data_IF_575225748283
#
_entry.id   IF_575225748283
#
_cell.length_a   1.000
_cell.length_b   1.000
_cell.length_c   1.000
_cell.angle_alpha   90.00
_cell.angle_beta   90.00
_cell.angle_gamma   90.00
#
_symmetry.space_group_name_H-M   'P 1'
#
loop_
_entity.id
_entity.type
_entity.pdbx_description
1 polymer ?
#
# COMPACT_ATOMS: atom_id res chain seq x y z
N UNK A 1 27.05 76.49 -27.98
CA UNK A 1 27.31 75.97 -29.63
C UNK A 1 27.40 74.31 -29.56
N UNK A 2 26.01 73.47 -29.82
CA UNK A 2 25.74 72.43 -30.18
C UNK A 2 26.56 71.54 -31.03
N UNK A 3 27.37 70.50 -30.95
CA UNK A 3 27.77 69.77 -31.61
C UNK A 3 26.82 68.64 -32.37
N UNK A 4 26.22 68.44 -33.65
CA UNK A 4 25.52 67.97 -34.18
C UNK A 4 26.52 66.20 -34.13
N UNK A 5 25.83 65.50 -34.02
CA UNK A 5 25.87 64.01 -34.29
C UNK A 5 25.90 63.35 -35.25
N UNK A 6 26.94 63.00 -35.81
CA UNK A 6 26.92 62.23 -37.17
C UNK A 6 25.79 60.97 -37.93
N UNK A 7 25.07 60.92 -38.94
CA UNK A 7 24.22 60.22 -39.30
C UNK A 7 24.97 58.59 -39.62
N UNK A 8 24.93 57.87 -39.11
CA UNK A 8 25.64 56.36 -39.48
C UNK A 8 24.28 55.36 -40.68
N UNK A 9 24.95 55.15 -42.06
CA UNK A 9 24.08 54.84 -43.01
C UNK A 9 23.89 53.26 -42.15
N UNK A 10 22.29 52.84 -42.42
CA UNK A 10 22.14 51.29 -42.87
C UNK A 10 22.70 50.70 -43.35
N UNK A 11 22.98 49.26 -43.71
CA UNK A 11 23.40 48.40 -44.75
C UNK A 11 22.58 47.69 -45.33
N UNK A 12 22.25 47.05 -46.32
CA UNK A 12 20.81 47.17 -47.48
C UNK A 12 20.48 45.49 -46.77
N UNK A 13 19.36 45.41 -46.86
CA UNK A 13 18.60 43.93 -46.29
C UNK A 13 18.82 42.78 -47.92
N UNK A 14 19.62 42.17 -48.08
CA UNK A 14 19.77 41.02 -48.97
C UNK A 14 18.32 39.96 -48.61
N UNK A 15 17.37 39.98 -48.99
CA UNK A 15 16.17 39.04 -49.06
C UNK A 15 16.53 38.09 -49.66
N UNK A 16 16.22 36.81 -48.60
CA UNK A 16 16.71 35.51 -48.48
C UNK A 16 15.43 35.13 -49.57
N UNK A 17 15.73 33.97 -50.76
CA UNK A 17 14.31 33.64 -50.93
C UNK A 17 13.94 32.65 -50.04
N UNK A 18 12.43 32.09 -50.50
CA UNK A 18 11.37 31.78 -49.68
C UNK A 18 10.98 30.59 -50.52
N UNK A 19 12.01 29.64 -49.49
CA UNK A 19 11.44 28.15 -49.58
C UNK A 19 10.14 27.95 -49.33
N UNK A 20 9.36 27.38 -49.91
CA UNK A 20 8.31 26.55 -50.42
C UNK A 20 8.31 25.86 -49.56
N UNK A 21 8.08 25.14 -48.54
CA UNK A 21 7.50 23.91 -47.93
C UNK A 21 6.86 23.32 -48.07
N UNK A 22 7.34 22.00 -49.14
CA UNK A 22 6.51 21.17 -49.27
C UNK A 22 5.70 20.60 -48.14
N UNK A 23 4.69 20.02 -48.01
CA UNK A 23 3.64 19.67 -46.15
C UNK A 23 4.52 17.86 -47.15
N UNK A 24 5.46 17.55 -45.84
CA UNK A 24 5.84 16.28 -45.97
C UNK A 24 5.17 15.36 -45.01
N UNK A 25 4.37 14.55 -45.81
CA UNK A 25 3.49 13.84 -45.21
C UNK A 25 4.22 12.67 -44.59
N UNK A 26 4.69 12.76 -43.41
CA UNK A 26 5.09 11.98 -42.78
C UNK A 26 4.16 10.79 -42.43
N UNK A 27 3.65 9.63 -43.31
CA UNK A 27 3.20 8.68 -42.79
C UNK A 27 3.99 7.45 -41.26
N UNK A 28 3.10 8.24 -40.54
CA UNK A 28 3.31 7.48 -39.51
C UNK A 28 3.10 6.02 -39.09
N UNK A 29 4.17 5.30 -39.94
CA UNK A 29 4.06 4.03 -39.89
C UNK A 29 3.88 3.09 -38.20
N UNK A 30 2.56 3.12 -37.90
CA UNK A 30 2.83 2.78 -36.68
C UNK A 30 3.74 0.88 -36.59
N UNK A 31 4.63 0.97 -36.60
CA UNK A 31 5.22 -0.49 -36.31
C UNK A 31 4.89 -1.26 -35.36
N UNK A 32 3.94 -1.64 -35.40
CA UNK A 32 3.84 -2.83 -34.31
C UNK A 32 4.41 -3.81 -34.60
N UNK A 33 5.99 -3.48 -34.17
CA UNK A 33 7.22 -4.43 -33.84
C UNK A 33 6.62 -5.72 -32.64
N UNK A 34 6.28 -6.70 -33.42
CA UNK A 34 6.14 -8.21 -32.23
C UNK A 34 6.83 -8.28 -31.47
N UNK A 35 6.73 -7.77 -29.77
CA UNK A 35 7.38 -8.02 -29.18
C UNK A 35 9.18 -8.84 -29.12
N UNK A 36 10.05 -8.99 -29.27
CA UNK A 36 10.82 -10.37 -29.66
C UNK A 36 10.72 -11.22 -28.35
N UNK A 37 11.33 -12.11 -28.51
CA UNK A 37 11.66 -12.98 -27.29
C UNK A 37 12.53 -12.84 -26.12
N UNK A 38 13.59 -11.77 -26.34
CA UNK A 38 13.91 -11.27 -25.32
C UNK A 38 13.34 -10.32 -24.57
N UNK A 39 12.42 -9.46 -24.77
CA UNK A 39 11.46 -8.47 -24.75
C UNK A 39 10.92 -9.39 -23.64
N UNK A 40 10.15 -10.30 -24.17
CA UNK A 40 8.66 -11.40 -23.23
C UNK A 40 9.66 -11.64 -22.55
N UNK A 41 10.55 -12.45 -22.41
CA UNK A 41 11.39 -13.46 -21.39
C UNK A 41 11.77 -11.96 -19.97
N UNK A 42 12.02 -11.20 -20.25
CA UNK A 42 12.64 -9.67 -19.25
C UNK A 42 11.27 -9.37 -19.00
N UNK A 43 10.25 -8.87 -19.40
CA UNK A 43 8.80 -8.78 -18.79
C UNK A 43 8.35 -9.82 -17.92
N UNK A 44 8.45 -11.07 -18.38
CA UNK A 44 7.66 -12.54 -17.11
C UNK A 44 8.85 -12.22 -16.32
N UNK A 45 9.62 -12.01 -16.34
CA UNK A 45 11.21 -12.28 -15.64
C UNK A 45 10.63 -11.24 -14.23
N UNK A 46 10.73 -9.67 -14.83
CA UNK A 46 10.07 -9.12 -14.03
C UNK A 46 8.75 -9.40 -12.87
N UNK A 47 7.47 -10.03 -13.70
CA UNK A 47 6.26 -10.46 -12.79
C UNK A 47 6.50 -11.25 -12.11
N UNK A 48 7.38 -12.61 -12.38
CA UNK A 48 7.80 -13.21 -11.40
C UNK A 48 8.58 -12.73 -10.43
N UNK A 49 9.31 -11.59 -10.53
CA UNK A 49 10.20 -10.70 -9.37
C UNK A 49 9.26 -10.22 -8.56
N UNK A 50 8.47 -9.68 -8.92
CA UNK A 50 7.37 -9.08 -8.69
C UNK A 50 6.28 -9.63 -7.52
N UNK A 51 5.93 -10.62 -7.86
CA UNK A 51 5.48 -11.73 -7.09
C UNK A 51 5.63 -12.86 -6.16
N UNK A 52 7.27 -12.81 -6.01
CA UNK A 52 8.38 -12.99 -4.78
C UNK A 52 8.15 -11.81 -4.32
N UNK A 53 8.31 -10.96 -4.23
CA UNK A 53 8.39 -9.50 -3.62
C UNK A 53 6.95 -9.70 -2.46
N UNK A 54 5.84 -9.96 -3.27
CA UNK A 54 4.83 -9.82 -2.84
C UNK A 54 4.72 -10.89 -1.84
N UNK A 55 4.96 -12.51 -2.11
CA UNK A 55 4.62 -13.21 -1.17
C UNK A 55 5.75 -13.34 0.12
N UNK A 56 6.67 -12.52 -0.20
CA UNK A 56 7.63 -12.33 0.92
C UNK A 56 6.69 -11.73 1.83
N UNK A 57 6.52 -10.29 1.82
CA UNK A 57 5.99 -9.42 2.20
C UNK A 57 4.35 -10.11 2.97
N UNK A 58 3.78 -10.87 2.28
CA UNK A 58 2.65 -11.92 3.20
C UNK A 58 3.09 -12.70 3.55
N UNK A 59 3.73 -13.34 3.55
CA UNK A 59 4.92 -14.88 4.26
C UNK A 59 5.25 -13.68 5.73
N UNK A 60 4.99 -12.65 5.98
CA UNK A 60 5.78 -11.80 7.70
C UNK A 60 4.40 -12.03 8.18
N UNK A 61 3.18 -12.43 7.66
CA UNK A 61 1.75 -12.13 8.49
C UNK A 61 1.97 -13.59 9.25
N UNK A 62 2.09 -14.40 8.54
CA UNK A 62 2.75 -16.11 8.89
C UNK A 62 3.74 -16.09 9.93
N UNK A 63 4.41 -15.19 9.98
CA UNK A 63 5.82 -15.00 10.73
C UNK A 63 5.44 -14.62 11.94
N UNK A 64 4.63 -13.73 11.90
CA UNK A 64 4.06 -12.79 12.96
C UNK A 64 3.19 -13.87 14.08
N UNK A 65 2.46 -14.66 12.70
CA UNK A 65 1.33 -16.12 13.50
C UNK A 65 2.02 -16.77 14.55
N UNK A 66 3.41 -17.22 13.98
CA UNK A 66 4.15 -18.29 14.27
C UNK A 66 5.11 -17.72 15.87
N UNK A 67 4.98 -16.20 15.89
CA UNK A 67 6.05 -16.19 17.12
C UNK A 67 4.66 -16.20 18.05
N UNK A 68 3.24 -16.39 18.32
CA UNK A 68 2.27 -16.59 18.95
C UNK A 68 2.61 -17.85 19.72
N UNK A 69 2.87 -18.86 18.52
CA UNK A 69 3.30 -20.36 18.84
C UNK A 69 4.47 -20.41 19.92
N UNK A 70 5.64 -19.58 20.31
CA UNK A 70 6.27 -19.54 21.31
C UNK A 70 6.45 -18.71 22.46
N UNK A 71 5.77 -17.68 22.50
CA UNK A 71 5.38 -17.23 23.83
C UNK A 71 3.97 -17.52 24.55
N UNK A 72 3.99 -18.10 25.48
CA UNK A 72 2.91 -18.60 26.38
C UNK A 72 1.86 -16.99 26.66
N UNK A 73 2.41 -15.60 27.04
CA UNK A 73 1.85 -14.46 26.94
C UNK A 73 2.41 -13.28 26.27
N UNK A 74 2.04 -12.75 25.81
CA UNK A 74 2.00 -11.16 25.13
C UNK A 74 1.73 -10.16 25.85
N UNK A 75 2.38 -9.15 26.32
CA UNK A 75 1.89 -8.13 27.02
C UNK A 75 1.09 -6.96 26.27
N UNK A 76 -0.26 -6.55 27.05
CA UNK A 76 -1.06 -5.27 26.12
C UNK A 76 -0.40 -4.29 25.52
N UNK A 77 0.48 -3.69 26.07
CA UNK A 77 1.63 -2.81 25.93
C UNK A 77 2.46 -3.33 25.12
N UNK A 78 2.81 -4.17 24.56
CA UNK A 78 3.34 -5.06 23.53
C UNK A 78 3.00 -4.69 22.68
N UNK A 79 1.53 -5.30 22.48
CA UNK A 79 0.71 -5.58 21.30
C UNK A 79 0.44 -3.89 20.69
N UNK A 80 -0.01 -3.46 21.82
CA UNK A 80 -0.60 -1.80 21.45
C UNK A 80 0.54 -1.16 20.35
N UNK A 81 2.43 -0.98 21.30
CA UNK A 81 3.15 -0.42 20.48
C UNK A 81 3.69 -1.56 19.13
N UNK A 82 3.17 -2.62 18.93
CA UNK A 82 3.44 -3.50 17.75
C UNK A 82 2.24 -2.90 16.29
N UNK A 83 1.28 -2.34 17.39
CA UNK A 83 -0.06 -2.26 16.02
C UNK A 83 -0.05 -0.45 15.97
N UNK A 84 0.33 -0.01 16.86
CA UNK A 84 1.24 0.99 16.47
C UNK A 84 1.60 1.67 15.82
N UNK A 85 2.88 0.86 16.29
CA UNK A 85 3.88 0.68 14.50
C UNK A 85 3.90 0.25 13.49
N UNK A 86 3.10 -0.75 13.19
CA UNK A 86 1.86 -1.08 11.81
C UNK A 86 1.35 0.41 11.49
N UNK A 87 0.84 0.71 12.39
CA UNK A 87 -0.13 2.02 11.97
C UNK A 87 1.10 3.28 10.88
N UNK A 88 2.20 3.45 12.14
CA UNK A 88 2.99 4.48 11.52
C UNK A 88 3.93 4.35 10.69
N UNK A 89 3.93 3.08 10.59
CA UNK A 89 4.97 2.50 9.09
C UNK A 89 3.81 2.48 7.41
N UNK A 90 2.53 2.47 7.57
CA UNK A 90 1.73 2.45 6.71
C UNK A 90 1.48 4.21 6.20
N UNK A 91 1.54 4.56 7.64
CA UNK A 91 1.01 6.02 7.39
C UNK A 91 1.86 6.92 6.81
N UNK A 92 3.18 6.80 7.13
CA UNK A 92 4.25 6.81 6.55
C UNK A 92 5.02 6.54 5.10
N UNK A 93 4.84 5.49 4.51
CA UNK A 93 4.69 4.96 3.34
C UNK A 93 3.72 5.72 2.32
N UNK A 94 2.66 5.76 3.11
CA UNK A 94 1.56 5.88 1.88
C UNK A 94 1.75 7.51 1.79
N UNK A 95 2.27 8.24 2.52
CA UNK A 95 1.97 9.94 2.46
C UNK A 95 3.73 10.55 1.99
N UNK A 96 4.69 9.74 2.60
CA UNK A 96 6.10 10.02 2.00
C UNK A 96 6.46 9.17 0.90
N UNK A 97 6.13 8.32 0.39
CA UNK A 97 6.56 7.66 -0.90
C UNK A 97 5.77 7.24 -1.95
N UNK A 98 4.11 6.40 -1.64
CA UNK A 98 3.37 6.10 -2.48
C UNK A 98 2.54 7.20 -3.39
N UNK A 99 2.06 8.62 -2.54
CA UNK A 99 1.53 9.39 -2.90
C UNK A 99 2.01 9.95 -3.62
N UNK A 100 3.33 10.38 -3.33
CA UNK A 100 4.21 11.51 -4.11
C UNK A 100 4.30 10.76 -5.63
N UNK A 101 5.29 9.46 -5.50
CA UNK A 101 5.40 8.97 -6.48
C UNK A 101 4.24 8.89 -7.70
N UNK A 102 2.83 8.12 -6.94
CA UNK A 102 1.88 8.59 -7.55
C UNK A 102 1.76 10.10 -8.77
N UNK A 103 2.36 10.86 -7.59
CA UNK A 103 2.35 12.40 -8.73
C UNK A 103 3.14 12.65 -9.64
N UNK A 104 4.47 12.19 -9.38
CA UNK A 104 5.75 11.75 -10.02
C UNK A 104 4.95 11.48 -11.61
N UNK A 105 4.81 10.21 -11.27
CA UNK A 105 4.54 9.56 -12.50
C UNK A 105 3.18 9.88 -12.98
N UNK A 106 1.96 10.61 -12.63
CA UNK A 106 1.12 11.47 -13.56
C UNK A 106 1.96 12.46 -14.47
N UNK A 107 2.54 12.83 -13.46
CA UNK A 107 3.36 14.24 -14.87
C UNK A 107 4.17 13.51 -15.46
N UNK A 108 4.98 12.17 -15.60
CA UNK A 108 5.62 11.99 -16.35
C UNK A 108 5.06 11.23 -17.49
N UNK A 109 3.55 10.56 -17.13
CA UNK A 109 2.60 10.25 -17.97
C UNK A 109 1.90 11.40 -18.96
N UNK A 110 2.44 12.44 -19.00
CA UNK A 110 1.93 13.55 -19.62
C UNK A 110 0.53 14.29 -18.82
N UNK A 111 0.32 14.39 -17.89
CA UNK A 111 -0.73 15.18 -17.31
C UNK A 111 -0.58 16.40 -16.34
N UNK A 112 0.49 16.98 -16.97
CA UNK A 112 0.98 17.95 -16.13
C UNK A 112 -0.04 18.84 -15.56
N UNK A 113 -1.37 19.23 -16.51
CA UNK A 113 -2.06 20.51 -15.72
C UNK A 113 -2.84 20.39 -14.46
N UNK A 114 -3.70 18.88 -14.69
CA UNK A 114 -4.65 18.15 -13.85
C UNK A 114 -3.94 16.76 -12.99
N UNK A 115 -2.76 16.49 -13.35
CA UNK A 115 -2.22 15.01 -12.78
C UNK A 115 -2.34 14.96 -11.45
N UNK A 116 -1.82 15.93 -10.84
CA UNK A 116 -1.85 16.05 -9.02
C UNK A 116 -3.41 15.70 -8.67
N UNK A 117 -4.45 16.86 -9.66
CA UNK A 117 -5.77 16.66 -9.16
C UNK A 117 -6.70 15.15 -9.35
N UNK A 118 -6.40 14.25 -10.65
CA UNK A 118 -6.56 13.14 -10.50
C UNK A 118 -6.06 12.02 -9.24
N UNK A 119 -4.35 12.17 -8.77
CA UNK A 119 -3.97 11.25 -7.90
C UNK A 119 -4.29 12.27 -6.78
N UNK A 120 -5.08 12.87 -6.66
CA UNK A 120 -5.79 13.35 -4.93
C UNK A 120 -7.12 13.05 -5.26
N UNK A 121 -7.82 12.46 -6.34
CA UNK A 121 -9.16 11.97 -6.74
C UNK A 121 -9.07 10.66 -6.16
N UNK A 122 -8.16 10.33 -6.87
CA UNK A 122 -7.91 8.57 -6.69
C UNK A 122 -7.27 8.05 -5.53
N UNK A 123 -7.00 8.95 -4.68
CA UNK A 123 -6.63 8.99 -3.17
C UNK A 123 -7.82 8.73 -2.16
N UNK A 124 -8.82 9.95 -2.40
CA UNK A 124 -9.71 9.90 -1.85
C UNK A 124 -10.93 8.79 -2.37
N UNK A 125 -11.03 8.43 -3.28
CA UNK A 125 -11.63 7.10 -3.82
C UNK A 125 -11.04 6.05 -2.99
N UNK A 126 -10.03 5.68 -3.10
CA UNK A 126 -9.52 4.73 -2.57
C UNK A 126 -10.07 4.49 -1.09
N UNK A 127 -9.98 5.78 -0.47
CA UNK A 127 -10.24 5.82 0.70
C UNK A 127 -11.95 5.44 0.98
N UNK A 128 -12.55 5.96 0.70
CA UNK A 128 -13.93 5.99 0.28
C UNK A 128 -13.99 4.72 -0.46
N UNK A 129 -13.86 3.96 -1.44
CA UNK A 129 -14.07 2.41 -1.25
C UNK A 129 -13.54 1.78 -0.23
N UNK A 130 -12.93 1.96 0.70
CA UNK A 130 -12.85 0.74 2.12
C UNK A 130 -13.66 1.86 2.68
N UNK A 131 -14.18 2.59 2.95
CA UNK A 131 -15.15 3.24 4.11
C UNK A 131 -16.24 2.31 3.78
N UNK A 132 -16.74 2.15 2.63
CA UNK A 132 -17.84 1.56 1.77
C UNK A 132 -18.25 0.23 1.90
N UNK A 133 -16.66 -0.37 2.06
CA UNK A 133 -16.61 -2.19 2.25
C UNK A 133 -16.69 -2.37 4.03
N UNK A 134 -15.87 -1.27 4.76
CA UNK A 134 -16.41 -1.47 6.34
C UNK A 134 -17.88 -0.67 6.46
N UNK A 135 -18.75 -0.46 5.77
CA UNK A 135 -20.12 0.66 6.19
C UNK A 135 -20.72 -0.89 5.42
N UNK A 136 -20.08 -1.49 4.85
CA UNK A 136 -21.03 -2.65 4.62
C UNK A 136 -20.88 -4.47 5.04
N UNK A 137 -19.92 -4.10 6.31
CA UNK A 137 -19.69 -5.65 7.02
C UNK A 137 -20.28 -5.13 8.20
N UNK A 138 -21.64 -6.02 8.49
CA UNK A 138 -22.62 -5.67 10.07
C UNK A 138 -21.61 -5.29 11.28
N UNK A 139 -22.32 -4.09 11.51
CA UNK A 139 -21.95 -3.75 12.89
C UNK A 139 -21.54 -4.26 14.22
N UNK A 140 -22.43 -5.44 13.79
CA UNK A 140 -22.58 -7.39 15.35
C UNK A 140 -21.30 -8.24 14.45
N UNK A 141 -20.45 -7.86 13.44
CA UNK A 141 -19.67 -8.85 12.82
C UNK A 141 -18.38 -8.05 12.64
N UNK A 142 -18.56 -6.86 12.96
CA UNK A 142 -17.01 -6.06 12.00
C UNK A 142 -16.42 -5.70 13.89
N UNK A 143 -15.21 -6.09 13.56
CA UNK A 143 -14.79 -6.13 14.86
C UNK A 143 -14.12 -4.62 15.40
N UNK A 144 -14.08 -3.82 14.17
CA UNK A 144 -14.20 -2.32 14.82
C UNK A 144 -15.10 -1.65 15.51
N UNK A 145 -16.33 -1.73 15.61
CA UNK A 145 -17.81 -1.37 15.81
C UNK A 145 -18.02 -2.17 17.79
N UNK A 146 -17.54 -3.40 17.55
CA UNK A 146 -17.63 -4.21 18.98
C UNK A 146 -17.25 -3.27 20.03
N UNK A 147 -17.60 -2.10 19.95
CA UNK A 147 -17.60 -1.41 21.36
C UNK A 147 -18.56 -0.75 22.19
N UNK A 148 -19.07 -2.43 22.59
CA UNK A 148 -19.75 -2.76 23.66
C UNK A 148 -18.91 -3.09 25.10
N UNK A 149 -17.54 -3.45 24.31
CA UNK A 149 -16.74 -4.18 25.65
C UNK A 149 -15.59 -3.01 25.70
N UNK A 150 -16.19 -2.60 27.06
CA UNK A 150 -15.30 -1.79 28.15
C UNK A 150 -14.19 -2.62 28.19
N UNK A 151 -13.46 -2.65 28.22
CA UNK A 151 -12.22 -3.49 28.21
C UNK A 151 -11.01 -2.38 28.81
N UNK A 152 -11.22 -3.38 29.85
CA UNK A 152 -10.06 -2.73 31.36
C UNK A 152 -8.67 -3.09 30.68
N UNK A 153 -7.73 -2.14 30.49
CA UNK A 153 -6.37 -2.02 30.20
C UNK A 153 -5.56 -2.88 30.70
N UNK A 154 -5.81 -3.89 31.92
CA UNK A 154 -5.52 -5.05 32.29
C UNK A 154 -5.62 -6.36 31.65
N UNK A 155 -6.29 -6.55 31.19
CA UNK A 155 -6.64 -7.80 30.59
C UNK A 155 -7.15 -8.25 28.95
N UNK A 156 -6.58 -6.96 28.36
CA UNK A 156 -7.03 -7.16 26.41
C UNK A 156 -7.03 -8.57 26.12
N UNK A 157 -6.00 -9.20 25.76
CA UNK A 157 -5.77 -10.50 25.62
C UNK A 157 -7.15 -11.84 26.74
N UNK A 158 -6.65 -11.40 28.19
CA UNK A 158 -7.53 -12.07 29.16
C UNK A 158 -9.00 -11.10 29.22
N UNK A 159 -8.91 -10.26 29.22
CA UNK A 159 -10.49 -9.55 29.04
C UNK A 159 -11.56 -9.98 27.82
N UNK A 160 -10.42 -9.96 26.69
CA UNK A 160 -11.41 -10.79 25.52
C UNK A 160 -11.84 -11.94 26.35
N UNK A 161 -11.52 -12.87 26.61
CA UNK A 161 -11.55 -13.89 27.25
C UNK A 161 -12.77 -13.78 28.67
N UNK A 162 -12.87 -12.90 29.26
CA UNK A 162 -13.59 -13.26 30.35
C UNK A 162 -15.14 -12.38 30.18
N UNK A 163 -14.90 -11.31 28.97
CA UNK A 163 -16.60 -10.88 27.88
C UNK A 163 -16.46 -11.91 27.41
N UNK A 164 -16.45 -12.67 25.84
CA UNK A 164 -16.69 -13.65 25.28
C UNK A 164 -16.95 -14.75 26.36
N UNK A 165 -18.02 -14.92 27.09
CA UNK A 165 -18.78 -16.13 27.74
C UNK A 165 -19.14 -17.41 26.63
N UNK A 166 -18.74 -17.46 25.75
CA UNK A 166 -18.32 -18.59 25.10
C UNK A 166 -17.45 -18.28 24.39
N UNK A 167 -16.78 -20.32 23.74
CA UNK A 167 -15.89 -19.95 22.39
C UNK A 167 -16.03 -20.02 21.58
N UNK A 168 -17.59 -19.85 20.89
CA UNK A 168 -18.22 -19.81 19.70
C UNK A 168 -17.90 -18.05 19.48
N UNK A 169 -17.91 -17.33 20.59
CA UNK A 169 -17.87 -15.91 20.09
C UNK A 169 -16.55 -15.22 19.78
N UNK A 170 -15.55 -16.15 20.82
CA UNK A 170 -14.14 -16.06 20.61
C UNK A 170 -13.38 -16.55 19.19
N UNK A 171 -14.14 -17.29 18.91
CA UNK A 171 -13.61 -18.12 17.18
C UNK A 171 -14.09 -17.35 16.33
N UNK A 172 -15.59 -16.28 16.22
CA UNK A 172 -15.96 -15.80 15.42
C UNK A 172 -15.30 -14.51 15.51
N UNK A 173 -14.93 -13.89 16.29
CA UNK A 173 -13.83 -12.38 17.03
C UNK A 173 -12.92 -12.95 16.00
N UNK A 174 -11.98 -14.13 16.06
CA UNK A 174 -10.82 -14.30 15.59
C UNK A 174 -10.89 -14.88 14.02
N UNK A 175 -11.92 -14.98 13.85
CA UNK A 175 -12.00 -15.45 12.05
C UNK A 175 -12.68 -13.93 11.17
N UNK A 176 -13.60 -13.03 12.32
CA UNK A 176 -13.68 -11.64 11.63
C UNK A 176 -11.92 -10.79 11.82
N UNK A 177 -11.63 -10.93 12.63
CA UNK A 177 -9.96 -10.33 12.83
C UNK A 177 -9.09 -10.96 11.70
N UNK A 178 -9.22 -12.20 11.03
CA UNK A 178 -8.43 -12.55 10.08
C UNK A 178 -8.92 -12.48 8.52
N UNK A 179 -10.30 -11.75 8.46
CA UNK A 179 -10.82 -11.25 7.11
C UNK A 179 -10.79 -10.21 7.15
N UNK A 180 -11.00 -9.53 8.55
CA UNK A 180 -10.53 -8.20 8.22
C UNK A 180 -9.07 -7.46 7.31
N UNK A 181 -8.05 -8.08 8.50
CA UNK A 181 -6.66 -8.24 8.01
C UNK A 181 -6.46 -8.43 6.39
N UNK A 182 -7.13 -9.76 5.89
CA UNK A 182 -7.22 -9.90 4.72
C UNK A 182 -7.52 -9.42 3.82
N UNK A 183 -8.58 -8.78 3.95
CA UNK A 183 -9.54 -7.37 3.29
C UNK A 183 -8.14 -5.99 2.94
N UNK A 184 -7.57 -5.75 4.42
CA UNK A 184 -6.34 -4.97 4.21
C UNK A 184 -5.01 -5.34 3.26
N UNK A 185 -4.29 -6.58 3.94
CA UNK A 185 -3.46 -6.79 3.38
C UNK A 185 -4.05 -7.27 1.29
N UNK A 186 -5.22 -7.38 1.25
CA UNK A 186 -5.18 -7.71 -0.45
C UNK A 186 -4.75 -6.32 -1.14
N UNK A 187 -4.61 -4.81 -0.66
CA UNK A 187 -4.27 -3.47 -1.08
C UNK A 187 -2.92 -3.62 -1.60
N UNK A 188 -2.11 -4.19 -0.09
CA UNK A 188 -1.12 -4.15 0.14
C UNK A 188 -0.01 -4.68 -0.94
N UNK A 189 -0.44 -6.05 -1.34
CA UNK A 189 -0.39 -6.86 -2.59
C UNK A 189 -0.03 -6.48 -3.85
N UNK A 190 -1.26 -5.48 -4.07
CA UNK A 190 -0.93 -4.93 -5.21
C UNK A 190 -0.11 -3.49 -5.35
N UNK A 191 -0.06 -2.71 -4.55
CA UNK A 191 1.09 -1.95 -4.32
C UNK A 191 2.69 -2.60 -4.15
N UNK A 192 2.99 -3.90 -3.76
CA UNK A 192 3.98 -4.58 -3.20
C UNK A 192 4.23 -4.49 -4.96
N UNK A 193 2.98 -5.47 -5.77
CA UNK A 193 3.48 -5.48 -6.59
C UNK A 193 3.52 -4.61 -8.21
N UNK A 194 2.56 -3.70 -8.46
CA UNK A 194 2.88 -2.46 -9.38
C UNK A 194 4.48 -1.79 -8.86
N UNK A 195 4.40 -1.69 -7.54
CA UNK A 195 5.45 -0.95 -7.02
C UNK A 195 6.79 -1.96 -8.29
N UNK A 196 7.41 -3.13 -7.48
CA UNK A 196 8.15 -4.36 -8.20
C UNK A 196 8.05 -3.75 -9.55
N UNK A 197 7.50 -3.97 -9.98
CA UNK A 197 6.62 -3.99 -11.73
C UNK A 197 7.78 -2.78 -11.98
N UNK A 198 7.46 -1.54 -11.69
CA UNK A 198 8.21 -0.59 -12.23
C UNK A 198 9.16 -0.28 -11.79
N UNK A 199 9.44 -0.26 -10.59
CA UNK A 199 11.32 -0.32 -10.04
C UNK A 199 11.70 -1.14 -9.07
N UNK A 200 12.39 -2.25 -9.15
CA UNK A 200 12.60 -3.17 -8.47
C UNK A 200 13.75 -2.62 -7.07
N UNK A 201 14.02 -1.65 -6.97
CA UNK A 201 14.36 -0.57 -5.69
C UNK A 201 13.31 -0.03 -4.87
N UNK A 202 12.05 0.45 -5.38
CA UNK A 202 10.81 0.79 -4.72
C UNK A 202 10.24 -0.22 -4.17
N UNK A 203 10.06 -1.20 -4.96
CA UNK A 203 9.59 -2.70 -4.69
C UNK A 203 9.96 -3.35 -3.56
N UNK A 204 11.21 -3.29 -3.71
CA UNK A 204 12.31 -3.69 -2.49
C UNK A 204 11.90 -2.88 -1.02
N UNK A 205 11.62 -1.59 -1.01
CA UNK A 205 11.43 -0.79 0.00
C UNK A 205 10.17 -0.80 0.54
N UNK A 206 9.07 -1.11 -0.20
CA UNK A 206 7.88 -1.16 -0.19
C UNK A 206 7.54 -2.65 0.60
N UNK A 207 8.46 -3.93 -0.07
CA UNK A 207 7.99 -4.82 0.63
C UNK A 207 8.92 -4.87 1.96
N UNK A 208 9.90 -4.64 2.13
CA UNK A 208 10.40 -3.84 3.67
C UNK A 208 9.76 -3.57 4.50
N UNK A 209 9.17 -3.07 3.96
CA UNK A 209 7.67 -1.93 4.86
C UNK A 209 6.54 -2.92 5.38
N UNK A 210 5.93 -2.91 4.79
CA UNK A 210 4.98 -4.28 4.33
C UNK A 210 5.57 -5.70 5.73
N UNK A 211 6.64 -5.93 5.21
CA UNK A 211 6.79 -7.08 5.70
C UNK A 211 7.14 -6.72 7.49
N UNK A 212 7.85 -5.62 7.34
CA UNK A 212 7.86 -5.16 9.19
C UNK A 212 6.25 -4.78 9.92
N UNK A 213 5.23 -4.46 9.34
CA UNK A 213 4.29 -4.18 9.79
C UNK A 213 3.37 -5.76 9.63
N UNK A 214 3.29 -6.19 9.10
CA UNK A 214 2.53 -7.40 8.76
C UNK A 214 2.77 -8.70 9.83
N UNK A 215 4.12 -8.70 10.60
CA UNK A 215 4.27 -9.49 11.70
C UNK A 215 3.22 -8.92 12.92
N UNK A 216 3.44 -7.59 13.46
CA UNK A 216 2.21 -7.37 14.35
C UNK A 216 1.24 -7.41 14.13
N UNK A 217 0.31 -7.66 12.91
CA UNK A 217 -0.78 -8.09 11.81
C UNK A 217 -0.72 -9.52 12.14
N UNK A 218 0.30 -10.53 11.92
CA UNK A 218 -0.21 -11.98 11.97
C UNK A 218 -0.26 -12.37 13.61
N UNK A 219 0.40 -11.19 14.29
CA UNK A 219 0.37 -11.76 15.92
C UNK A 219 -1.55 -11.26 16.13
N UNK A 220 -1.84 -10.32 15.82
CA UNK A 220 -3.28 -9.95 16.20
C UNK A 220 -4.43 -10.36 15.36
N UNK A 221 -3.80 -11.53 14.65
CA UNK A 221 -4.78 -12.49 13.86
C UNK A 221 -4.66 -13.96 14.85
N UNK A 222 -3.52 -14.22 14.95
CA UNK A 222 -3.60 -15.23 15.72
C UNK A 222 -3.60 -15.53 17.25
N UNK A 223 -3.58 -14.41 17.84
CA UNK A 223 -4.12 -14.17 19.44
C UNK A 223 -5.76 -14.49 19.40
N UNK A 224 -6.80 -14.08 18.88
CA UNK A 224 -7.70 -14.44 19.06
C UNK A 224 -8.51 -15.96 18.57
N UNK A 225 -7.92 -16.21 17.57
CA UNK A 225 -7.67 -17.64 17.33
C UNK A 225 -6.94 -19.06 17.90
N UNK A 226 -6.10 -18.79 18.40
CA UNK A 226 -5.41 -19.54 19.48
C UNK A 226 -6.44 -20.01 20.72
N UNK A 227 -6.61 -18.51 21.01
CA UNK A 227 -7.56 -18.61 22.46
C UNK A 227 -8.49 -19.31 22.35
N UNK A 228 -9.39 -19.05 21.23
CA UNK A 228 -10.92 -19.54 20.72
C UNK A 228 -10.56 -20.90 20.25
N UNK A 229 -9.62 -21.55 19.76
CA UNK A 229 -9.30 -23.05 19.40
C UNK A 229 -8.57 -23.89 20.11
N UNK A 230 -8.06 -23.56 20.63
CA UNK A 230 -6.70 -24.24 21.58
C UNK A 230 -5.61 -24.54 20.68
N UNK A 231 -5.78 -24.56 19.01
CA UNK A 231 -4.82 -25.17 18.30
C UNK A 231 -3.97 -23.80 17.87
N UNK A 232 -2.70 -24.04 18.13
CA UNK A 232 -1.12 -23.80 17.47
C UNK A 232 -1.05 -23.64 15.61
N UNK A 233 -2.21 -24.88 15.58
CA UNK A 233 -1.72 -24.82 14.23
C UNK A 233 -3.26 -23.84 13.29
N UNK A 234 -4.45 -23.78 14.09
CA UNK A 234 -5.49 -22.83 13.43
C UNK A 234 -4.69 -21.39 13.24
N UNK A 235 -4.36 -21.32 14.37
CA UNK A 235 -3.96 -19.94 14.99
C UNK A 235 -2.59 -19.49 13.83
N UNK A 236 -1.67 -20.25 13.44
CA UNK A 236 -0.77 -20.00 12.39
C UNK A 236 -1.39 -19.98 10.88
N UNK A 237 -2.16 -20.90 10.86
CA UNK A 237 -3.02 -21.05 9.45
C UNK A 237 -3.61 -20.30 9.02
N UNK A 238 -4.62 -19.02 9.97
CA UNK A 238 -5.33 -18.04 9.73
C UNK A 238 -4.80 -16.93 9.69
N UNK A 239 -3.21 -16.92 10.18
CA UNK A 239 -2.47 -15.57 9.95
C UNK A 239 -1.93 -15.56 8.75
N UNK A 240 -1.30 -16.89 8.30
CA UNK A 240 -0.88 -17.32 7.15
C UNK A 240 -1.66 -16.98 5.89
N UNK A 241 -3.20 -17.69 5.79
CA UNK A 241 -3.93 -16.76 4.95
C UNK A 241 -4.23 -15.73 4.74
N UNK A 242 -4.30 -14.85 6.04
CA UNK A 242 -4.42 -13.43 5.57
C UNK A 242 -3.60 -13.10 4.65
N UNK A 243 -2.12 -12.97 4.85
CA UNK A 243 -1.22 -12.57 4.47
C UNK A 243 -0.92 -12.92 3.10
N UNK A 244 -2.01 -14.30 2.82
CA UNK A 244 -1.71 -15.23 1.29
C UNK A 244 -2.77 -13.97 0.55
N UNK A 245 -3.18 -13.43 1.08
CA UNK A 245 -4.22 -12.33 0.16
C UNK A 245 -3.66 -10.92 -0.43
N UNK A 246 -2.24 -10.81 0.04
CA UNK A 246 -1.32 -9.88 -1.06
C UNK A 246 -1.22 -10.46 -2.19
N UNK A 247 -0.90 -12.11 -2.27
CA UNK A 247 -0.31 -12.44 -3.36
C UNK A 247 -1.74 -13.07 -4.46
N UNK A 248 -3.20 -12.59 -3.75
CA UNK A 248 -4.13 -12.52 -4.52
C UNK A 248 -4.49 -11.51 -5.15
N UNK A 249 -3.96 -10.35 -4.51
CA UNK A 249 -4.69 -8.97 -5.02
C UNK A 249 -3.36 -8.86 -5.95
N UNK A 250 -2.05 -9.20 -6.02
CA UNK A 250 -0.86 -8.85 -6.70
C UNK A 250 -1.67 -9.63 -8.24
N UNK A 251 -1.99 -10.89 -8.40
CA UNK A 251 -2.73 -11.89 -9.25
C UNK A 251 -3.95 -10.90 -9.40
N UNK A 252 -4.73 -10.87 -9.05
CA UNK A 252 -5.94 -10.21 -9.13
C UNK A 252 -5.81 -8.70 -9.94
N UNK A 253 -4.88 -7.87 -9.50
CA UNK A 253 -4.42 -7.25 -10.46
C UNK A 253 -3.89 -6.83 -11.70
N UNK A 254 -3.04 -7.88 -11.70
CA UNK A 254 -2.17 -8.38 -13.30
C UNK A 254 -3.43 -9.27 -14.48
N UNK A 255 -4.45 -9.95 -13.93
CA UNK A 255 -5.22 -10.33 -14.37
C UNK A 255 -6.43 -8.84 -14.57
N UNK A 256 -6.77 -8.14 -14.34
CA UNK A 256 -7.66 -7.30 -14.49
C UNK A 256 -6.70 -6.33 -15.36
N UNK A 257 -5.77 -5.63 -15.24
CA UNK A 257 -4.78 -5.23 -16.32
C UNK A 257 -4.55 -6.08 -17.16
N UNK A 258 -4.59 -7.07 -17.58
CA UNK A 258 -3.99 -8.00 -18.53
C UNK A 258 -5.66 -8.48 -19.57
N UNK A 259 -6.49 -8.09 -18.92
CA UNK A 259 -7.67 -8.04 -19.50
C UNK A 259 -8.52 -7.13 -19.70
N UNK A 260 -8.34 -5.86 -19.52
CA UNK A 260 -8.08 -4.42 -19.93
C UNK A 260 -7.04 -3.09 -21.07
N UNK A 261 -6.24 -4.43 -20.91
CA UNK A 261 -4.99 -3.92 -22.03
C UNK A 261 -4.27 -2.65 -20.36
N UNK A 262 -4.74 -2.57 -19.29
CA UNK A 262 -4.29 -1.68 -18.93
C UNK A 262 -2.08 -1.50 -18.68
N UNK A 263 -1.31 -0.83 -18.73
CA UNK A 263 -0.07 -0.71 -18.90
C UNK A 263 0.00 -0.28 -17.49
N UNK A 264 0.28 -1.49 -16.55
CA UNK A 264 1.35 -1.36 -15.42
C UNK A 264 2.94 -0.23 -15.38
N UNK A 265 3.19 -0.59 -16.34
CA UNK A 265 4.48 -0.66 -16.44
C UNK A 265 4.59 0.84 -17.79
N UNK A 266 5.68 1.99 -17.23
CA UNK A 266 5.90 2.80 -18.29
C UNK A 266 5.20 3.94 -17.91
N UNK A 267 4.77 5.02 -19.11
CA UNK A 267 4.61 6.08 -18.87
C UNK A 267 3.13 6.18 -19.16
N UNK A 268 2.00 5.09 -18.49
CA UNK A 268 0.70 5.22 -18.61
C UNK A 268 0.18 5.50 -17.08
N UNK A 269 -0.92 6.26 -16.91
CA UNK A 269 -1.72 6.98 -15.78
C UNK A 269 -1.85 5.95 -14.93
N UNK A 270 -2.11 4.32 -15.29
CA UNK A 270 -2.82 3.10 -14.59
C UNK A 270 -2.37 2.89 -13.32
N UNK A 271 -0.67 2.94 -13.65
CA UNK A 271 0.47 2.95 -12.01
C UNK A 271 -0.09 3.68 -11.16
N UNK A 272 0.11 4.99 -11.64
CA UNK A 272 -0.04 6.59 -10.23
C UNK A 272 -1.52 6.34 -9.90
N UNK A 273 -2.43 6.32 -10.24
CA UNK A 273 -3.84 6.25 -9.96
C UNK A 273 -4.25 5.33 -9.22
N UNK A 274 -3.41 3.99 -9.44
CA UNK A 274 -4.07 2.45 -8.17
C UNK A 274 -2.77 3.11 -7.29
N UNK A 275 -2.16 3.72 -7.56
CA UNK A 275 -1.10 3.87 -6.19
C UNK A 275 -1.37 4.93 -5.31
N UNK A 276 -2.04 5.83 -5.78
CA UNK A 276 -2.68 6.42 -5.00
C UNK A 276 -3.92 6.07 -4.49
N UNK A 277 -4.68 5.42 -4.82
CA UNK A 277 -6.19 4.63 -4.41
C UNK A 277 -5.41 4.25 -2.91
N UNK A 278 -4.39 3.15 -3.81
CA UNK A 278 -3.78 2.31 -2.52
C UNK A 278 -3.35 3.27 -1.18
N UNK A 279 -2.79 3.75 -1.34
CA UNK A 279 -2.31 4.80 -0.32
C UNK A 279 -3.15 5.36 0.44
N UNK A 280 -4.79 5.74 -0.45
CA UNK A 280 -5.70 6.48 0.27
C UNK A 280 -6.39 5.17 1.02
N UNK A 281 -6.81 4.03 1.27
CA UNK A 281 -6.63 2.74 1.45
C UNK A 281 -5.71 2.69 2.79
N UNK A 282 -4.80 2.53 2.51
CA UNK A 282 -4.18 2.32 3.46
C UNK A 282 -3.86 3.51 4.35
N UNK A 283 -3.83 4.78 4.47
CA UNK A 283 -4.43 5.79 5.43
C UNK A 283 -5.55 5.39 5.94
N UNK A 284 -6.57 5.61 5.71
CA UNK A 284 -8.32 4.56 6.39
C UNK A 284 -7.94 3.80 7.52
N UNK A 285 -7.53 2.78 6.74
CA UNK A 285 -7.37 1.57 7.64
C UNK A 285 -6.61 1.59 9.15
N UNK A 286 -5.07 2.16 8.82
CA UNK A 286 -4.32 2.80 9.44
C UNK A 286 -5.09 3.63 10.83
N UNK A 287 -5.55 4.55 10.62
CA UNK A 287 -6.55 5.58 11.52
C UNK A 287 -7.59 5.19 12.11
N UNK A 288 -8.54 4.28 11.19
CA UNK A 288 -9.56 3.73 11.38
C UNK A 288 -9.66 2.00 12.40
N UNK A 289 -8.83 1.63 11.67
CA UNK A 289 -8.47 -0.05 12.20
C UNK A 289 -7.32 0.27 12.97
N UNK A 290 -6.34 0.11 12.53
CA UNK A 290 -4.76 -0.21 13.86
C UNK A 290 -5.02 0.94 14.79
N UNK A 291 -4.58 1.76 14.51
CA UNK A 291 -4.72 2.46 15.82
C UNK A 291 -6.23 2.78 17.05
N UNK A 292 -7.04 2.95 16.73
CA UNK A 292 -8.15 2.23 17.93
C UNK A 292 -8.12 1.05 18.26
N UNK A 293 -7.52 0.03 17.53
CA UNK A 293 -6.97 -1.37 18.02
C UNK A 293 -5.96 -0.89 19.02
N UNK A 294 -4.64 -0.67 18.83
CA UNK A 294 -3.57 -0.48 19.49
C UNK A 294 -3.85 0.56 21.02
N UNK A 295 -4.63 1.44 20.62
CA UNK A 295 -5.07 2.02 22.36
C UNK A 295 -6.07 0.98 22.60
N UNK A 296 -6.83 0.11 21.88
CA UNK A 296 -7.79 -0.40 22.92
C UNK A 296 -6.98 -1.68 23.45
N UNK A 297 -5.92 -2.20 23.32
CA UNK A 297 -4.91 -3.44 23.60
C UNK A 297 -3.86 -2.71 25.19
N UNK A 298 -3.83 -1.61 25.09
CA UNK A 298 -3.07 -0.78 25.69
C UNK A 298 -3.10 0.26 26.67
N UNK A 299 -1.60 1.23 26.67
CA UNK A 299 -1.54 2.93 26.86
C UNK A 299 -1.66 3.36 25.57
N UNK A 300 -2.95 4.43 25.81
CA UNK A 300 -2.44 5.17 24.39
C UNK A 300 -1.02 5.95 24.55
N UNK A 301 -0.29 6.34 25.45
CA UNK A 301 1.42 6.73 24.86
C UNK A 301 1.98 5.72 24.12
N UNK A 302 1.51 4.03 24.62
CA UNK A 302 2.79 3.37 24.05
C UNK A 302 2.07 3.17 22.44
N UNK A 303 0.69 3.35 22.55
CA UNK A 303 0.51 3.06 20.82
C UNK A 303 1.08 4.19 20.11
N UNK A 304 1.01 5.42 20.16
CA UNK A 304 1.41 6.90 20.24
C UNK A 304 3.33 6.32 19.88
N UNK A 305 3.52 6.00 20.79
CA UNK A 305 5.40 5.86 20.50
C UNK A 305 5.38 5.10 19.60
N UNK A 306 4.49 3.52 19.68
CA UNK A 306 4.45 2.68 18.26
C UNK A 306 4.85 3.62 16.69
N UNK A 307 3.55 4.54 17.04
CA UNK A 307 3.13 5.01 15.46
C UNK A 307 4.46 6.07 15.31
N UNK A 308 5.11 6.70 16.25
CA UNK A 308 5.83 7.50 16.06
C UNK A 308 7.41 6.86 15.37
N UNK A 309 7.41 5.54 16.49
CA UNK A 309 8.55 4.78 15.69
C UNK A 309 8.42 3.74 14.61
N UNK A 310 7.45 3.58 14.32
CA UNK A 310 6.87 2.88 12.82
C UNK A 310 6.98 4.24 11.46
N UNK A 311 6.94 5.23 12.10
CA UNK A 311 7.26 6.18 11.01
C UNK A 311 8.65 6.54 10.73
N UNK A 312 9.72 6.33 11.73
CA UNK A 312 10.68 6.54 11.82
C UNK A 312 11.66 5.53 11.37
N UNK A 313 11.30 4.43 11.46
CA UNK A 313 12.11 3.41 11.00
C UNK A 313 11.78 3.56 9.09
N UNK A 314 10.56 3.33 8.99
CA UNK A 314 9.95 3.75 7.52
C UNK A 314 11.00 4.75 6.97
N UNK A 315 11.43 5.79 7.34
CA UNK A 315 12.12 7.34 7.22
C UNK A 315 13.14 6.40 7.09
N UNK A 316 13.56 6.38 8.03
CA UNK A 316 14.95 5.59 7.91
C UNK A 316 15.49 4.65 6.61
N UNK A 317 14.75 3.70 6.79
CA UNK A 317 14.50 2.42 5.46
C UNK A 317 14.61 3.10 4.05
N UNK A 318 13.88 4.26 3.83
CA UNK A 318 13.76 5.53 2.47
C UNK A 318 14.82 5.92 2.96
N UNK A 319 16.00 6.19 3.20
CA UNK A 319 17.01 7.08 3.24
C UNK A 319 17.83 5.86 2.76
N UNK A 320 18.29 4.63 3.10
CA UNK A 320 18.96 3.54 3.01
C UNK A 320 19.02 2.96 1.53
N UNK A 321 17.66 2.59 1.51
CA UNK A 321 17.27 2.53 0.04
C UNK A 321 16.88 3.18 -1.14
#
# INVERSE_FOLDING_TARGET
MPVKPAMTKKPAMTKKPVMTKKPVMTAITICHSRPDRESKTKEMNGIISALILTLIAGSATGIGGALVLFKKKLSSNFLAGALGLSAGVMIFISLAEMFPEAQAGMVESGFIKYGKAYVLAAFFIGMGIITLIDFLVPEYENPHEASGLTLNAKTAAVGMMEQAGNEAQLKRLGLMSALAIAIHNFPEGIATFIGALNDPQMGAGITFAIAIHNIPEGIAVAIPIYYATKSKGKALLYATLSGFSEVIGALLCLAVTGIFGLELTGNGPAFPLIMAAVAGIMIYISLDELLPTAEKYGKHHIAIAGVVGGMAIMGISLLIL
#
